data_IF_209593266660
#
_entry.id   IF_209593266660
#
_cell.length_a   1.000
_cell.length_b   1.000
_cell.length_c   1.000
_cell.angle_alpha   90.00
_cell.angle_beta   90.00
_cell.angle_gamma   90.00
#
_symmetry.space_group_name_H-M   'P 1'
#
loop_
_entity.id
_entity.type
_entity.pdbx_description
1 polymer ?
#
# COMPACT_ATOMS: atom_id res chain seq x y z
N UNK A 1 -16.83 13.51 11.57
CA UNK A 1 -17.19 12.24 12.09
C UNK A 1 -15.79 11.21 11.90
N UNK A 2 -15.67 10.59 12.71
CA UNK A 2 -14.12 10.31 13.06
C UNK A 2 -14.31 8.71 12.37
N UNK A 3 -12.72 7.90 12.15
CA UNK A 3 -13.33 6.63 11.28
C UNK A 3 -13.59 5.57 11.67
N UNK A 4 -13.95 5.63 13.39
CA UNK A 4 -14.43 4.36 14.33
C UNK A 4 -15.79 5.08 13.96
N UNK A 5 -16.64 5.94 13.77
CA UNK A 5 -17.78 5.96 13.40
C UNK A 5 -18.00 5.67 12.13
N UNK A 6 -17.18 6.13 10.95
CA UNK A 6 -17.77 5.99 9.35
C UNK A 6 -17.84 3.82 9.58
N UNK A 7 -17.43 3.00 10.16
CA UNK A 7 -17.20 1.65 10.60
C UNK A 7 -18.23 1.23 11.29
N UNK A 8 -18.72 2.02 12.38
CA UNK A 8 -19.91 1.44 13.07
C UNK A 8 -20.97 1.64 11.65
N UNK A 9 -20.99 2.78 10.70
CA UNK A 9 -22.50 3.11 10.52
C UNK A 9 -21.81 2.41 9.33
N UNK A 10 -20.99 1.73 8.94
CA UNK A 10 -20.94 0.64 7.88
C UNK A 10 -21.19 -0.68 8.39
N UNK A 11 -21.66 -1.33 9.08
CA UNK A 11 -22.08 -1.90 9.92
C UNK A 11 -23.70 -1.96 10.20
N UNK A 12 -23.94 -0.99 11.05
CA UNK A 12 -24.95 -0.80 11.05
C UNK A 12 -26.25 -0.64 9.86
N UNK A 13 -25.73 0.39 9.03
CA UNK A 13 -26.47 0.76 7.79
C UNK A 13 -26.46 -1.01 6.53
N UNK A 14 -25.51 -1.59 6.85
CA UNK A 14 -25.36 -3.39 6.68
C UNK A 14 -26.23 -3.08 4.94
N UNK A 15 -25.80 -2.42 4.22
CA UNK A 15 -25.98 -3.23 2.37
C UNK A 15 -25.83 -4.57 1.99
N UNK A 16 -26.29 -5.64 1.62
CA UNK A 16 -25.73 -6.79 1.46
C UNK A 16 -24.68 -6.18 0.53
N UNK A 17 -23.06 -7.08 0.60
CA UNK A 17 -22.37 -6.17 -0.64
C UNK A 17 -22.53 -6.62 -2.13
N UNK A 18 -22.38 -5.90 -2.40
CA UNK A 18 -22.94 -6.12 -3.67
C UNK A 18 -21.90 -7.06 -4.51
N UNK A 19 -22.54 -7.72 -5.72
CA UNK A 19 -21.56 -8.60 -6.04
C UNK A 19 -20.26 -7.72 -6.64
N UNK A 20 -20.42 -6.78 -7.10
CA UNK A 20 -19.49 -5.70 -7.80
C UNK A 20 -17.56 -5.96 -6.27
N UNK A 21 -18.73 -5.45 -5.23
CA UNK A 21 -17.76 -5.00 -4.31
C UNK A 21 -17.15 -6.44 -3.51
N UNK A 22 -18.13 -7.98 -3.79
CA UNK A 22 -17.33 -8.60 -3.30
C UNK A 22 -16.83 -9.34 -4.04
N UNK A 23 -16.57 -9.31 -5.53
CA UNK A 23 -15.60 -9.58 -6.37
C UNK A 23 -14.17 -8.80 -5.76
N UNK A 24 -14.35 -7.43 -5.70
CA UNK A 24 -13.10 -6.56 -5.61
C UNK A 24 -12.79 -6.88 -4.37
N UNK A 25 -12.86 -7.69 -3.64
CA UNK A 25 -12.26 -8.39 -1.94
C UNK A 25 -11.86 -9.42 -2.63
N UNK A 26 -11.95 -9.90 -3.24
CA UNK A 26 -11.68 -11.43 -3.83
C UNK A 26 -10.28 -11.26 -4.78
N UNK A 27 -10.20 -10.12 -5.16
CA UNK A 27 -9.06 -10.11 -6.23
C UNK A 27 -7.46 -10.03 -5.49
N UNK A 28 -7.12 -11.31 -5.69
CA UNK A 28 -5.88 -11.21 -5.76
C UNK A 28 -4.39 -10.47 -5.36
N UNK A 29 -3.99 -10.01 -4.33
CA UNK A 29 -2.96 -8.90 -3.96
C UNK A 29 -1.66 -9.30 -3.61
N UNK A 30 -1.51 -10.80 -3.60
CA UNK A 30 0.23 -11.36 -3.07
C UNK A 30 0.55 -11.76 -4.04
N UNK A 31 1.76 -12.02 -4.02
CA UNK A 31 2.33 -12.37 -4.73
C UNK A 31 3.17 -13.64 -4.55
N UNK A 32 3.33 -14.98 -4.31
CA UNK A 32 4.67 -15.87 -3.55
C UNK A 32 5.65 -15.99 -4.23
N UNK A 33 6.22 -15.45 -5.49
CA UNK A 33 7.54 -14.73 -5.83
C UNK A 33 8.17 -13.91 -4.68
N UNK A 34 9.22 -14.74 -4.44
CA UNK A 34 10.56 -13.83 -4.11
C UNK A 34 10.59 -12.14 -4.18
N UNK A 35 10.31 -11.46 -3.34
CA UNK A 35 10.67 -9.91 -3.86
C UNK A 35 11.91 -9.52 -4.41
N UNK A 36 13.12 -10.30 -5.24
CA UNK A 36 14.58 -10.44 -5.97
C UNK A 36 14.01 -9.40 -7.50
N UNK A 37 14.98 -8.48 -7.30
CA UNK A 37 15.02 -7.87 -8.77
C UNK A 37 13.73 -6.93 -8.80
N UNK A 38 13.93 -6.33 -10.15
CA UNK A 38 12.94 -5.34 -10.58
C UNK A 38 11.22 -6.16 -10.93
N UNK A 39 9.98 -5.55 -10.38
CA UNK A 39 8.84 -6.01 -10.51
C UNK A 39 8.91 -6.16 -11.96
N UNK A 40 7.99 -6.94 -12.67
CA UNK A 40 7.16 -6.59 -13.87
C UNK A 40 6.08 -5.26 -14.62
N UNK A 41 6.20 -4.68 -15.20
CA UNK A 41 6.23 -3.85 -15.44
C UNK A 41 4.65 -3.18 -16.59
N UNK A 42 4.28 -4.82 -16.94
CA UNK A 42 2.99 -5.11 -17.59
C UNK A 42 2.32 -4.10 -17.65
N UNK A 43 0.61 -3.80 -18.36
CA UNK A 43 -0.62 -2.68 -18.25
C UNK A 43 -0.91 -3.72 -17.23
N UNK A 44 -1.28 -5.28 -17.48
CA UNK A 44 -1.94 -6.49 -16.55
C UNK A 44 -1.52 -5.94 -14.76
N UNK A 45 -0.28 -6.27 -14.52
CA UNK A 45 0.34 -5.74 -13.35
C UNK A 45 -0.08 -4.75 -13.01
N UNK A 46 0.21 -3.28 -13.61
CA UNK A 46 -0.84 -2.02 -12.91
C UNK A 46 -2.33 -2.38 -12.88
N UNK A 47 -3.03 -3.42 -13.72
CA UNK A 47 -4.76 -3.45 -13.43
C UNK A 47 -5.11 -4.20 -11.95
N UNK A 48 -3.94 -5.28 -11.74
CA UNK A 48 -4.19 -6.28 -10.68
C UNK A 48 -2.63 -6.15 -10.08
N UNK A 49 -1.89 -5.07 -9.06
CA UNK A 49 -0.99 -5.14 -8.52
C UNK A 49 -1.19 -6.28 -7.37
N UNK A 50 0.28 -6.87 -7.62
CA UNK A 50 0.31 -8.38 -6.20
C UNK A 50 1.63 -7.57 -5.78
N UNK A 51 2.05 -7.65 -4.25
CA UNK A 51 2.77 -7.51 -3.85
C UNK A 51 3.53 -8.56 -3.30
N UNK A 52 5.01 -8.64 -4.01
CA UNK A 52 6.29 -9.65 -3.77
C UNK A 52 5.94 -10.57 -2.71
N UNK A 53 6.57 -11.54 -1.90
CA UNK A 53 6.26 -12.24 -0.73
C UNK A 53 8.29 -11.74 -0.38
N UNK A 54 8.16 -11.18 1.34
CA UNK A 54 9.85 -10.64 1.66
C UNK A 54 10.43 -11.77 1.48
N UNK A 55 11.66 -11.95 1.40
CA UNK A 55 13.08 -12.60 1.34
C UNK A 55 13.53 -12.51 2.75
N UNK A 56 13.49 -12.41 3.75
CA UNK A 56 13.24 -12.38 4.90
C UNK A 56 13.36 -13.64 6.00
N UNK A 57 13.92 -14.13 6.66
CA UNK A 57 13.77 -15.63 7.21
C UNK A 57 12.54 -15.12 8.50
N UNK A 58 11.07 -15.58 8.08
CA UNK A 58 10.02 -15.44 9.24
C UNK A 58 10.82 -15.81 10.62
N UNK A 59 11.32 -16.98 10.91
CA UNK A 59 11.81 -17.60 12.21
C UNK A 59 12.86 -16.92 13.17
N UNK A 60 13.84 -15.92 12.11
CA UNK A 60 14.87 -14.97 12.46
C UNK A 60 14.77 -13.87 13.33
N UNK A 61 12.97 -13.21 13.41
CA UNK A 61 12.57 -12.52 13.79
C UNK A 61 13.01 -12.04 15.66
N UNK A 62 13.53 -10.95 15.78
CA UNK A 62 13.84 -10.27 16.78
C UNK A 62 13.19 -9.22 17.62
N UNK A 63 12.51 -9.21 18.18
CA UNK A 63 11.64 -8.18 18.27
C UNK A 63 12.09 -7.50 19.61
N UNK A 64 12.16 -5.85 19.24
CA UNK A 64 12.79 -4.73 19.95
C UNK A 64 11.60 -3.65 20.62
N UNK A 65 10.61 -3.29 19.89
CA UNK A 65 9.98 -2.57 20.38
C UNK A 65 8.44 -2.49 19.58
N UNK A 66 7.18 -2.33 20.46
CA UNK A 66 6.03 -2.11 19.73
C UNK A 66 6.12 -0.23 19.47
N UNK A 67 6.18 -0.11 18.36
CA UNK A 67 5.90 1.29 18.09
C UNK A 67 4.30 1.90 18.06
N UNK A 68 3.52 1.04 17.49
CA UNK A 68 2.24 1.72 18.13
C UNK A 68 1.03 0.56 17.00
N UNK A 69 -0.35 1.18 17.50
CA UNK A 69 -1.46 0.43 16.53
C UNK A 69 -2.14 1.19 16.20
N UNK A 70 -3.12 1.08 15.19
CA UNK A 70 -4.48 1.07 15.00
C UNK A 70 -5.84 0.72 14.64
N UNK A 71 -6.45 0.93 13.92
CA UNK A 71 -7.66 0.25 13.15
C UNK A 71 -7.14 -1.03 12.57
N UNK A 72 -6.30 -0.46 11.55
CA UNK A 72 -6.04 -1.68 10.76
C UNK A 72 -5.37 -2.63 11.47
N UNK A 73 -4.35 -2.68 12.04
CA UNK A 73 -3.09 -3.05 12.56
C UNK A 73 -1.95 -2.53 13.61
N UNK A 74 -1.01 -3.41 13.96
CA UNK A 74 -0.10 -2.96 14.74
C UNK A 74 1.30 -2.91 14.36
N UNK A 75 2.19 -1.95 14.74
CA UNK A 75 3.38 -2.36 14.24
C UNK A 75 5.03 -2.46 14.96
N UNK A 76 5.68 -3.32 14.66
CA UNK A 76 7.19 -3.17 16.13
C UNK A 76 8.13 -3.04 14.92
N UNK A 77 9.19 -2.41 15.98
CA UNK A 77 10.38 -2.15 15.33
C UNK A 77 11.54 -3.70 15.71
N UNK A 78 11.80 -4.67 14.59
CA UNK A 78 12.41 -5.97 14.44
C UNK A 78 13.46 -5.96 13.70
N UNK A 79 14.47 -6.89 14.18
CA UNK A 79 15.47 -7.59 13.50
C UNK A 79 15.36 -8.36 13.05
N UNK A 80 16.11 -8.97 11.61
CA UNK A 80 15.70 -10.39 11.19
C UNK A 80 17.09 -11.12 11.13
N UNK A 81 17.60 -11.82 11.84
CA UNK A 81 18.90 -11.81 12.31
C UNK A 81 19.88 -10.99 12.71
N UNK A 82 20.85 -10.54 11.82
CA UNK A 82 21.96 -9.34 12.18
C UNK A 82 21.42 -8.15 11.07
N UNK A 83 20.34 -8.08 10.42
CA UNK A 83 19.77 -7.49 9.91
C UNK A 83 18.77 -6.55 10.07
N UNK A 84 19.32 -5.38 10.73
CA UNK A 84 18.10 -4.09 10.88
C UNK A 84 18.39 -3.03 11.22
N UNK A 85 17.61 -1.73 11.56
CA UNK A 85 16.14 -1.90 12.18
C UNK A 85 15.31 -2.24 10.91
N UNK A 86 13.79 -2.91 11.55
CA UNK A 86 13.13 -2.95 10.73
C UNK A 86 11.70 -2.17 11.36
N UNK A 87 10.24 -1.85 10.05
CA UNK A 87 8.97 -1.70 11.01
C UNK A 87 8.57 -3.22 10.20
N UNK A 88 7.76 -3.96 11.28
CA UNK A 88 7.11 -4.98 10.49
C UNK A 88 5.49 -4.55 11.17
N UNK A 89 4.52 -4.57 10.03
CA UNK A 89 3.15 -4.16 10.57
C UNK A 89 2.59 -5.15 10.27
N UNK A 90 1.47 -5.44 11.53
CA UNK A 90 0.88 -6.81 11.32
C UNK A 90 -0.79 -6.86 10.94
N UNK A 91 -1.72 -7.01 10.25
CA UNK A 91 -2.75 -6.40 9.98
C UNK A 91 -4.20 -7.53 11.10
N UNK A 92 -4.70 -7.04 11.55
CA UNK A 92 -5.56 -7.23 12.21
C UNK A 92 -6.57 -8.04 11.79
N UNK A 93 -7.58 -7.70 10.51
CA UNK A 93 -7.83 -8.26 9.24
C UNK A 93 -7.35 -9.17 8.31
N UNK A 94 -7.39 -10.54 8.66
CA UNK A 94 -7.07 -11.97 7.75
C UNK A 94 -7.99 -12.56 6.70
N UNK A 95 -9.33 -11.87 6.83
CA UNK A 95 -10.36 -11.83 5.62
C UNK A 95 -10.58 -10.76 5.20
N UNK A 96 -11.25 -10.83 4.02
CA UNK A 96 -12.01 -9.34 4.49
C UNK A 96 -13.16 -9.21 4.64
N UNK A 97 -13.64 -7.78 4.82
CA UNK A 97 -14.58 -7.43 6.20
C UNK A 97 -15.88 -8.08 5.68
N UNK A 98 -16.96 -8.74 6.45
CA UNK A 98 -18.04 -9.04 5.70
C UNK A 98 -19.26 -8.12 5.68
N UNK A 99 -18.70 -6.68 5.57
CA UNK A 99 -19.71 -5.71 5.55
C UNK A 99 -18.89 -4.49 4.51
N UNK A 100 -19.33 -3.34 3.93
CA UNK A 100 -18.93 -2.38 2.63
C UNK A 100 -18.02 -2.06 3.52
N UNK A 101 -16.81 -2.14 3.37
CA UNK A 101 -15.27 -1.21 3.80
C UNK A 101 -14.25 -2.23 2.95
N UNK A 102 -13.15 -1.08 3.25
CA UNK A 102 -11.74 -1.72 2.70
C UNK A 102 -11.38 -2.80 3.60
N UNK A 103 -10.46 -3.04 2.60
CA UNK A 103 -10.03 -4.47 3.35
C UNK A 103 -7.96 -4.00 3.40
N UNK A 104 -7.65 -3.68 4.62
CA UNK A 104 -6.47 -2.35 4.97
C UNK A 104 -5.16 -3.31 4.16
N UNK A 105 -5.12 -4.99 4.43
CA UNK A 105 -3.65 -5.57 3.85
C UNK A 105 -3.59 -5.79 2.60
N UNK A 106 -5.23 -5.81 1.64
CA UNK A 106 -5.09 -5.55 0.69
C UNK A 106 -5.07 -4.13 -0.51
N UNK A 107 -5.80 -3.19 0.41
CA UNK A 107 -5.37 -1.77 -0.15
C UNK A 107 -3.92 -1.20 0.08
N UNK A 108 -3.38 -1.97 1.04
CA UNK A 108 -1.47 -1.56 0.97
C UNK A 108 -1.00 -2.02 0.09
N UNK A 109 -0.83 -3.80 0.31
CA UNK A 109 -0.19 -4.19 -0.68
C UNK A 109 0.03 -4.02 -2.16
N UNK A 110 -1.50 -3.49 -2.67
CA UNK A 110 -1.67 -3.01 -3.97
C UNK A 110 -0.81 -1.58 -3.94
N UNK A 111 -1.39 -0.96 -3.27
CA UNK A 111 -0.38 0.82 -3.39
C UNK A 111 0.72 0.33 -3.46
N UNK A 112 1.87 -0.22 -2.55
CA UNK A 112 2.76 -0.78 -2.43
C UNK A 112 3.44 -1.52 -3.65
N UNK A 113 2.97 -2.44 -4.72
CA UNK A 113 3.15 -2.96 -6.13
C UNK A 113 3.06 -2.00 -6.50
N UNK A 114 2.19 -0.99 -6.68
CA UNK A 114 2.08 -0.03 -7.74
C UNK A 114 3.52 0.97 -7.92
N UNK A 115 4.30 1.57 -6.29
CA UNK A 115 5.12 2.08 -6.20
C UNK A 115 6.15 1.33 -6.91
N UNK A 116 6.56 0.36 -6.22
CA UNK A 116 7.68 -0.75 -7.09
C UNK A 116 7.73 -0.54 -8.50
N UNK A 117 6.46 -0.85 -9.05
CA UNK A 117 5.98 -0.92 -10.60
C UNK A 117 6.29 0.22 -11.19
N UNK A 118 5.84 1.46 -10.85
CA UNK A 118 6.32 2.88 -10.92
C UNK A 118 8.14 3.46 -10.94
N UNK A 119 8.62 3.09 -10.02
CA UNK A 119 10.20 3.22 -9.60
C UNK A 119 10.83 2.31 -10.51
N UNK A 120 10.47 0.96 -11.23
CA UNK A 120 11.33 0.17 -11.79
C UNK A 120 10.78 0.92 -13.09
N UNK A 121 9.65 1.09 -13.33
CA UNK A 121 9.47 1.57 -14.73
C UNK A 121 9.97 3.06 -15.04
N UNK A 122 10.06 3.49 -14.38
CA UNK A 122 11.05 4.96 -14.39
C UNK A 122 12.88 4.80 -14.48
N UNK A 123 13.13 3.52 -13.60
CA UNK A 123 14.28 3.52 -13.61
C UNK A 123 14.87 2.88 -15.27
N UNK A 124 14.12 1.74 -15.55
CA UNK A 124 14.51 1.61 -16.97
C UNK A 124 14.09 2.30 -18.16
N UNK A 125 13.04 3.16 -18.02
CA UNK A 125 13.04 4.52 -18.62
C UNK A 125 14.30 5.14 -18.85
N UNK A 126 15.21 5.82 -17.78
CA UNK A 126 16.29 6.14 -17.95
C UNK A 126 17.07 5.46 -18.17
N UNK A 127 17.46 4.20 -17.89
CA UNK A 127 18.17 3.59 -18.51
C UNK A 127 18.51 3.67 -19.62
N UNK A 128 17.39 3.73 -20.74
CA UNK A 128 16.72 3.91 -22.63
C UNK A 128 16.86 5.60 -22.75
N UNK A 129 17.11 6.57 -22.25
CA UNK A 129 17.16 8.02 -22.09
C UNK A 129 15.14 8.10 -22.98
N UNK A 130 14.56 7.53 -22.65
CA UNK A 130 13.21 7.60 -22.83
C UNK A 130 12.46 7.98 -22.12
N UNK A 131 12.12 8.89 -21.48
CA UNK A 131 11.30 9.50 -19.92
C UNK A 131 10.21 9.52 -20.08
N UNK A 132 9.02 9.13 -19.40
CA UNK A 132 7.64 8.23 -18.97
C UNK A 132 6.91 10.13 -19.26
N UNK A 133 5.90 10.26 -20.25
CA UNK A 133 5.09 11.07 -19.98
C UNK A 133 4.13 10.88 -19.56
N UNK A 134 3.33 12.00 -18.82
CA UNK A 134 1.88 11.95 -18.34
C UNK A 134 1.13 13.04 -18.28
N UNK A 135 -0.25 13.38 -18.01
CA UNK A 135 -0.66 13.89 -17.70
C UNK A 135 -0.50 15.18 -16.45
N UNK A 136 -0.23 16.16 -16.65
CA UNK A 136 0.36 17.31 -15.58
C UNK A 136 -0.59 17.44 -14.51
N UNK A 137 -2.23 17.67 -15.04
CA UNK A 137 -2.80 17.87 -13.96
C UNK A 137 -4.08 17.06 -14.73
N UNK A 138 -3.90 15.69 -14.11
CA UNK A 138 -5.25 15.02 -14.76
C UNK A 138 -6.57 15.63 -14.51
N UNK A 139 -7.74 16.05 -14.94
CA UNK A 139 -9.00 16.41 -14.64
C UNK A 139 -9.76 15.27 -14.57
N UNK A 140 -9.73 13.72 -15.16
CA UNK A 140 -10.85 13.23 -15.51
C UNK A 140 -10.49 11.69 -14.50
N UNK A 141 -10.85 11.04 -13.91
CA UNK A 141 -10.93 9.31 -14.27
C UNK A 141 -9.93 8.65 -15.24
N UNK A 142 -10.53 9.25 -16.36
CA UNK A 142 -9.92 7.99 -17.69
C UNK A 142 -8.33 8.69 -17.65
N UNK A 143 -8.07 10.07 -16.99
CA UNK A 143 -6.53 10.80 -17.61
C UNK A 143 -5.84 10.13 -16.10
N UNK A 144 -6.45 10.17 -15.28
CA UNK A 144 -5.70 9.54 -14.06
C UNK A 144 -5.16 8.16 -14.40
N UNK A 145 -6.38 7.15 -15.13
CA UNK A 145 -5.71 5.52 -15.45
C UNK A 145 -4.72 5.87 -16.75
N UNK A 146 -4.86 6.74 -17.08
CA UNK A 146 -3.91 7.20 -18.82
C UNK A 146 -2.73 7.34 -18.08
N UNK A 147 -2.41 8.19 -16.67
CA UNK A 147 -1.32 8.16 -16.11
C UNK A 147 -0.66 6.84 -15.55
N UNK A 148 -1.73 6.26 -14.60
CA UNK A 148 -0.99 4.99 -13.83
C UNK A 148 -0.44 4.02 -15.20
N UNK A 149 -1.08 3.52 -16.27
CA UNK A 149 -0.66 2.73 -17.37
C UNK A 149 0.30 3.54 -18.52
N UNK A 150 0.45 4.94 -18.24
CA UNK A 150 1.92 5.75 -18.68
C UNK A 150 3.36 4.60 -18.25
N UNK A 151 2.95 4.01 -16.94
CA UNK A 151 3.89 3.57 -16.16
C UNK A 151 4.47 1.70 -17.17
N UNK A 152 3.15 1.28 -17.92
CA UNK A 152 3.11 -0.11 -18.13
C UNK A 152 4.25 -0.25 -19.69
N UNK A 153 4.43 -1.40 -20.08
CA UNK A 153 5.41 -1.48 -20.76
C UNK A 153 5.19 -1.22 -22.51
N UNK A 154 3.71 -1.47 -22.25
CA UNK A 154 2.88 -1.57 -23.42
C UNK A 154 2.56 -0.13 -23.87
N UNK A 155 2.31 0.66 -23.53
CA UNK A 155 1.90 2.18 -22.97
C UNK A 155 3.68 2.98 -23.95
N UNK A 156 4.83 2.93 -22.43
CA UNK A 156 5.52 3.61 -22.53
C UNK A 156 6.42 3.16 -23.62
N UNK A 157 6.71 2.13 -24.22
CA UNK A 157 7.43 2.10 -25.17
C UNK A 157 6.77 2.14 -26.97
N UNK A 158 5.51 2.73 -26.85
CA UNK A 158 5.04 2.93 -27.83
C UNK A 158 4.74 4.49 -28.29
N UNK A 159 5.34 5.35 -26.87
CA UNK A 159 5.55 7.07 -26.71
C UNK A 159 6.11 6.90 -27.60
N UNK A 160 5.81 7.41 -28.97
CA UNK A 160 6.70 7.96 -30.27
C UNK A 160 6.33 9.60 -30.26
N UNK A 161 5.00 10.04 -29.67
CA UNK A 161 4.03 11.12 -30.18
C UNK A 161 5.49 12.53 -29.72
N UNK A 162 5.48 13.76 -30.18
CA UNK A 162 5.75 15.11 -29.84
C UNK A 162 5.34 15.79 -28.81
N UNK A 163 6.17 16.44 -28.24
CA UNK A 163 5.95 17.48 -27.03
C UNK A 163 4.37 18.05 -27.32
N UNK A 164 4.13 17.68 -26.24
CA UNK A 164 2.47 18.10 -25.91
C UNK A 164 2.24 19.39 -24.73
N UNK A 165 1.80 20.28 -24.89
CA UNK A 165 1.32 21.16 -23.89
C UNK A 165 1.08 21.18 -22.27
N UNK A 166 0.37 19.33 -22.70
CA UNK A 166 -0.53 18.88 -21.18
C UNK A 166 0.21 17.79 -20.38
N UNK A 167 1.32 17.61 -21.30
CA UNK A 167 2.07 16.51 -21.14
C UNK A 167 3.54 16.65 -20.31
N UNK A 168 3.98 16.13 -18.95
CA UNK A 168 5.10 16.39 -18.04
C UNK A 168 6.11 15.08 -18.64
N UNK A 169 7.24 15.49 -18.28
CA UNK A 169 7.59 14.10 -18.15
C UNK A 169 8.36 13.83 -16.54
N UNK A 170 8.34 12.88 -16.60
CA UNK A 170 8.86 12.04 -15.43
C UNK A 170 9.95 11.01 -14.95
N UNK A 171 11.05 11.81 -14.40
CA UNK A 171 12.34 11.32 -14.18
C UNK A 171 12.25 10.55 -12.93
N UNK A 172 11.84 10.73 -12.01
CA UNK A 172 12.09 10.34 -10.53
C UNK A 172 10.97 9.97 -9.65
N UNK A 173 10.79 9.10 -9.14
CA UNK A 173 9.97 8.77 -8.23
C UNK A 173 10.19 9.79 -6.30
N UNK A 174 9.52 10.11 -5.92
CA UNK A 174 10.21 10.77 -4.21
C UNK A 174 10.27 9.66 -3.65
N UNK A 175 11.06 10.18 -2.42
CA UNK A 175 11.55 8.56 -1.60
C UNK A 175 10.34 8.22 -1.05
N UNK A 176 9.83 7.38 -1.65
CA UNK A 176 8.60 6.73 -0.42
C UNK A 176 9.22 5.36 0.35
N UNK A 177 9.09 5.06 1.08
CA UNK A 177 9.19 4.21 2.51
C UNK A 177 9.46 2.58 1.85
N UNK A 178 10.62 2.41 2.19
CA UNK A 178 10.65 1.28 1.34
C UNK A 178 10.14 0.17 1.82
N UNK A 179 9.39 -1.08 1.14
CA UNK A 179 8.59 -2.19 1.56
C UNK A 179 9.68 -3.04 0.90
N UNK A 180 9.91 -4.33 1.55
CA UNK A 180 10.99 -5.27 1.55
C UNK A 180 9.82 -6.53 1.64
N UNK A 181 8.43 -6.16 1.07
CA UNK A 181 7.33 -7.66 1.02
C UNK A 181 6.17 -8.09 1.92
N UNK A 182 5.90 -8.91 1.66
CA UNK A 182 5.11 -9.50 2.58
C UNK A 182 5.15 -10.50 3.33
N UNK A 183 4.76 -11.18 4.67
CA UNK A 183 5.53 -11.95 5.08
C UNK A 183 3.73 -12.55 6.04
N UNK A 184 3.68 -14.22 6.47
CA UNK A 184 2.55 -15.35 6.89
C UNK A 184 3.21 -14.55 8.17
N UNK A 185 2.60 -14.59 9.44
CA UNK A 185 3.56 -15.39 10.99
C UNK A 185 2.05 -15.42 11.53
N UNK A 186 1.85 -16.85 12.17
CA UNK A 186 1.02 -17.61 12.99
C UNK A 186 1.11 -16.39 14.41
N UNK A 187 -0.43 -16.34 15.18
CA UNK A 187 -0.54 -16.09 16.12
C UNK A 187 -0.19 -16.21 17.20
N UNK A 188 0.52 -17.37 17.25
CA UNK A 188 1.26 -17.79 18.44
C UNK A 188 2.14 -17.13 18.99
N UNK A 189 2.97 -16.59 17.93
CA UNK A 189 4.29 -15.63 18.09
C UNK A 189 3.77 -14.09 18.61
N UNK A 190 3.05 -13.60 18.81
CA UNK A 190 2.09 -12.55 19.16
C UNK A 190 1.93 -12.88 20.95
N UNK A 191 1.70 -13.62 20.99
CA UNK A 191 0.71 -14.67 21.96
C UNK A 191 2.11 -14.50 22.89
N UNK A 192 3.38 -14.93 23.03
CA UNK A 192 4.37 -15.35 23.43
C UNK A 192 5.37 -14.11 23.68
N UNK A 193 4.89 -13.58 23.01
CA UNK A 193 5.63 -11.84 23.01
C UNK A 193 6.09 -11.48 24.74
N UNK A 194 6.86 -11.00 25.30
CA UNK A 194 7.22 -10.45 26.51
C UNK A 194 5.79 -9.47 26.42
N UNK A 195 5.01 -9.00 27.90
CA UNK A 195 3.98 -7.64 28.33
C UNK A 195 4.27 -6.95 27.29
N UNK A 196 5.52 -6.21 27.61
CA UNK A 196 6.19 -4.53 26.45
C UNK A 196 5.80 -4.36 25.51
N UNK A 197 6.04 -6.27 24.87
CA UNK A 197 5.77 -5.70 23.54
C UNK A 197 4.56 -6.32 22.81
N UNK A 198 3.47 -7.04 23.59
CA UNK A 198 2.76 -7.34 23.23
C UNK A 198 1.42 -6.11 22.64
N UNK A 199 0.65 -6.40 21.39
CA UNK A 199 0.00 -5.80 20.99
C UNK A 199 -1.53 -5.68 22.18
N UNK A 200 -1.67 -4.46 22.59
CA UNK A 200 -2.80 -3.94 23.34
C UNK A 200 -4.60 -4.47 22.29
N UNK A 201 -4.91 -5.39 22.80
CA UNK A 201 -6.45 -5.22 22.65
C UNK A 201 -7.49 -4.04 23.13
N UNK A 202 -8.24 -3.53 21.98
CA UNK A 202 -8.74 -2.24 22.75
C UNK A 202 -10.18 -2.68 22.10
N UNK A 203 -11.22 -1.51 22.54
CA UNK A 203 -12.19 -1.63 22.13
C UNK A 203 -12.45 -0.29 21.32
N UNK A 204 -12.63 -0.07 20.24
CA UNK A 204 -12.81 1.09 19.72
C UNK A 204 -14.10 1.01 19.47
N UNK A 205 -15.46 1.43 20.56
CA UNK A 205 -16.96 1.80 20.53
C UNK A 205 -17.10 0.39 21.14
N UNK A 206 -17.77 -0.41 20.20
CA UNK A 206 -18.38 -1.60 20.30
C UNK A 206 -17.49 -2.53 19.43
N UNK A 207 -16.67 -1.94 18.89
CA UNK A 207 -15.59 -2.93 18.07
C UNK A 207 -14.12 -3.56 19.08
N UNK A 208 -14.34 -4.63 19.48
CA UNK A 208 -13.11 -5.61 19.99
C UNK A 208 -11.95 -5.79 19.21
N UNK A 209 -10.88 -4.90 19.40
CA UNK A 209 -9.85 -5.84 18.22
C UNK A 209 -8.70 -6.64 18.82
N UNK A 210 -8.50 -7.89 18.26
CA UNK A 210 -7.19 -8.46 19.35
C UNK A 210 -7.01 -9.25 18.35
N UNK A 211 -5.50 -9.74 18.26
CA UNK A 211 -4.70 -11.13 17.90
C UNK A 211 -5.39 -11.86 18.44
N UNK A 212 -5.67 -13.08 17.58
CA UNK A 212 -6.16 -14.40 17.88
C UNK A 212 -5.10 -15.32 17.74
N UNK A 213 -4.90 -16.63 18.83
CA UNK A 213 -3.94 -17.57 18.58
C UNK A 213 -3.57 -18.22 17.67
N UNK A 214 -4.94 -18.63 16.68
CA UNK A 214 -5.18 -19.56 15.62
C UNK A 214 -5.58 -19.04 14.37
N UNK A 215 -4.65 -18.01 14.27
CA UNK A 215 -4.76 -17.42 12.94
C UNK A 215 -3.59 -17.09 12.24
N UNK A 216 -3.46 -17.45 11.08
CA UNK A 216 -2.18 -16.62 10.65
C UNK A 216 -2.55 -15.20 9.82
N UNK A 217 -1.74 -14.22 10.07
CA UNK A 217 -1.64 -12.91 9.78
C UNK A 217 -0.83 -12.93 8.75
N UNK A 218 -0.91 -11.50 7.84
CA UNK A 218 -0.04 -10.64 6.58
C UNK A 218 0.37 -9.74 8.07
N UNK A 219 1.90 -9.78 7.45
CA UNK A 219 2.47 -8.43 7.73
C UNK A 219 3.53 -8.40 6.28
N UNK A 220 3.90 -6.68 6.92
CA UNK A 220 4.30 -5.87 5.81
C UNK A 220 5.65 -5.49 6.46
N UNK A 221 6.89 -5.41 5.60
CA UNK A 221 8.47 -5.19 6.16
C UNK A 221 8.64 -4.60 5.91
N UNK A 222 8.58 -2.75 6.04
CA UNK A 222 9.34 -1.59 6.08
C UNK A 222 10.65 -1.58 6.16
N UNK A 223 11.21 -0.60 5.96
CA UNK A 223 12.28 0.07 6.05
C UNK A 223 11.69 0.79 7.59
N UNK A 224 13.06 0.73 8.35
CA UNK A 224 12.60 1.72 9.82
C UNK A 224 13.83 3.05 9.44
N UNK A 225 12.45 4.09 9.62
CA UNK A 225 13.07 5.74 9.70
C UNK A 225 12.66 6.33 10.85
N UNK A 226 14.46 6.65 11.35
CA UNK A 226 14.57 7.10 12.81
C UNK A 226 13.27 8.77 12.87
N UNK A 227 12.75 8.76 14.04
CA UNK A 227 12.05 9.53 14.30
C UNK A 227 12.53 11.34 14.60
N UNK A 228 12.08 12.30 13.36
CA UNK A 228 12.67 13.58 13.51
C UNK A 228 11.92 14.33 12.46
N UNK A 229 11.80 15.71 12.81
CA UNK A 229 11.16 16.23 12.02
C UNK A 229 11.16 16.54 10.63
N UNK A 230 9.49 16.13 10.23
CA UNK A 230 9.17 16.59 8.70
C UNK A 230 9.84 17.58 7.87
N UNK A 231 10.81 17.51 6.77
CA UNK A 231 10.39 18.37 6.20
C UNK A 231 9.71 18.87 4.89
N UNK A 232 8.81 20.03 5.31
CA UNK A 232 8.29 20.13 4.36
C UNK A 232 8.10 19.95 2.82
N UNK A 233 9.26 20.91 2.01
CA UNK A 233 9.49 20.39 0.67
C UNK A 233 9.12 19.05 0.28
N UNK A 234 9.56 17.86 1.06
CA UNK A 234 9.46 16.51 0.75
C UNK A 234 8.36 15.98 0.92
N UNK A 235 7.34 16.58 2.07
CA UNK A 235 6.19 15.89 2.45
C UNK A 235 5.40 16.73 1.11
N UNK A 236 5.93 18.09 0.56
CA UNK A 236 4.74 18.76 -0.47
C UNK A 236 4.95 17.55 -1.42
N UNK A 237 6.42 17.45 -2.58
CA UNK A 237 6.94 16.71 -3.14
C UNK A 237 6.18 15.16 -3.20
N UNK A 238 6.00 14.25 -2.64
CA UNK A 238 5.55 13.30 -2.04
C UNK A 238 3.80 13.50 -2.57
N UNK A 239 2.91 14.75 -1.65
CA UNK A 239 1.98 15.03 -2.13
C UNK A 239 1.41 15.28 -3.47
N UNK A 240 2.18 16.08 -4.24
CA UNK A 240 1.84 16.35 -5.69
C UNK A 240 1.87 14.76 -6.17
N UNK A 241 3.16 14.14 -6.07
CA UNK A 241 3.09 13.07 -6.41
C UNK A 241 2.13 11.80 -6.84
N UNK A 242 1.56 11.96 -5.71
CA UNK A 242 0.22 11.11 -5.35
C UNK A 242 -1.23 11.42 -5.85
N UNK A 243 -0.69 12.70 -6.44
CA UNK A 243 -1.85 13.46 -7.11
C UNK A 243 -2.00 12.95 -8.45
N UNK A 244 -1.05 12.56 -9.06
CA UNK A 244 -0.88 12.18 -10.12
C UNK A 244 -1.94 11.24 -11.05
N UNK A 245 -1.71 10.10 -10.23
CA UNK A 245 -2.27 8.89 -10.69
C UNK A 245 -3.77 8.85 -9.73
N UNK A 246 -4.18 10.24 -9.31
CA UNK A 246 -5.55 10.10 -8.44
C UNK A 246 -6.57 11.53 -9.12
N UNK A 247 -7.84 11.19 -9.79
CA UNK A 247 -8.67 11.99 -10.02
C UNK A 247 -9.31 12.69 -8.67
N UNK A 248 -8.72 14.03 -8.57
CA UNK A 248 -9.17 14.87 -7.60
C UNK A 248 -10.63 15.55 -8.01
N UNK A 249 -11.55 15.65 -7.96
CA UNK A 249 -13.04 16.27 -8.10
C UNK A 249 -12.94 17.18 -7.47
N UNK A 250 -13.10 18.48 -8.85
CA UNK A 250 -13.55 19.92 -8.40
C UNK A 250 -13.95 20.35 -7.67
N UNK A 251 -13.82 21.82 -7.12
CA UNK A 251 -14.53 22.28 -5.92
C UNK A 251 -16.83 21.95 -6.38
N UNK A 252 -16.63 22.06 -8.06
CA UNK A 252 -17.75 22.26 -8.46
C UNK A 252 -18.81 20.92 -8.25
N UNK A 253 -17.85 19.64 -8.52
CA UNK A 253 -18.05 18.12 -8.53
C UNK A 253 -18.59 17.57 -7.04
N UNK A 254 -18.24 18.39 -6.07
CA UNK A 254 -18.28 18.05 -4.27
C UNK A 254 -19.62 18.33 -3.98
N UNK A 255 -20.40 19.24 -4.77
CA UNK A 255 -21.73 19.76 -4.45
C UNK A 255 -22.65 18.84 -4.77
N UNK A 256 -22.20 17.81 -5.19
CA UNK A 256 -23.27 17.07 -6.04
C UNK A 256 -23.05 15.27 -5.48
N UNK A 257 -22.60 15.42 -4.26
CA UNK A 257 -22.31 14.35 -3.61
C UNK A 257 -22.83 14.14 -2.04
#
# INVERSE_FOLDING_TARGET
MNRASRLREAQRMGPRPDPAWQAAMKVPFLDDSPMSGPPLCTAQNFKLPRLRQCAFEPGSIAWKKMLGGGLDGHTWKVWFGEMGPFVLKIFLDTDPPSFIHYYAAQRECQNIALFQMIEAAIAQAAAKSKPIRIHANPQTQQEALDNLYAFSDEVRLRQSSPESSRTVSITSIPRIRKCYGWLRLSGNVFHALPLELKAPSFKIDKIQRSMSFDREYIALVYEYIEEGRNNEAVVEEVDRFLAIPSHRPSRTERAEY
#
